data_IF_330747278594
#
_entry.id   IF_330747278594
#
_cell.length_a   1.000
_cell.length_b   1.000
_cell.length_c   1.000
_cell.angle_alpha   90.00
_cell.angle_beta   90.00
_cell.angle_gamma   90.00
#
_symmetry.space_group_name_H-M   'P 1'
#
loop_
_entity.id
_entity.type
_entity.pdbx_description
1 polymer ?
#
# COMPACT_ATOMS: atom_id res chain seq x y z
N UNK A 1 16.13 10.50 -5.76
CA UNK A 1 15.20 10.26 -4.97
C UNK A 1 15.69 8.97 -4.32
N UNK A 2 15.78 8.59 -2.79
CA UNK A 2 15.97 6.83 -2.35
C UNK A 2 14.20 6.80 -2.50
N UNK A 3 14.20 5.14 -2.72
CA UNK A 3 12.83 4.67 -2.99
C UNK A 3 13.05 3.85 -2.18
N UNK A 4 11.50 3.26 -1.11
CA UNK A 4 11.45 2.23 -0.67
C UNK A 4 10.52 1.27 -0.38
N UNK A 5 9.83 0.22 -0.66
CA UNK A 5 8.70 -0.42 -0.29
C UNK A 5 8.66 -0.97 1.06
N UNK A 6 7.26 -0.29 1.87
CA UNK A 6 6.94 -1.43 2.97
C UNK A 6 5.91 -1.83 3.12
N UNK A 7 6.15 -3.27 3.54
CA UNK A 7 4.89 -4.31 3.32
C UNK A 7 4.29 -4.26 4.74
N UNK A 8 3.19 -3.67 5.14
CA UNK A 8 2.74 -3.63 6.23
C UNK A 8 2.19 -5.44 6.58
N UNK A 9 2.38 -6.19 7.44
CA UNK A 9 2.43 -7.61 7.82
C UNK A 9 1.48 -7.59 8.94
N UNK A 10 0.46 -8.03 9.36
CA UNK A 10 -0.45 -8.90 10.48
C UNK A 10 -1.00 -10.47 10.22
N UNK A 11 -1.12 -10.82 11.36
CA UNK A 11 -1.83 -12.13 11.32
C UNK A 11 -3.08 -11.76 11.34
N UNK A 12 -3.40 -11.25 12.63
CA UNK A 12 -4.57 -10.76 13.13
C UNK A 12 -5.50 -9.34 11.94
N UNK A 13 -6.55 -10.36 11.23
CA UNK A 13 -7.28 -9.69 10.55
C UNK A 13 -8.61 -10.19 11.35
N UNK A 14 -9.26 -9.21 11.38
CA UNK A 14 -10.95 -9.36 11.52
C UNK A 14 -12.23 -10.11 10.83
N UNK A 15 -11.58 -10.12 9.50
CA UNK A 15 -12.27 -11.10 8.59
C UNK A 15 -11.65 -12.23 8.12
N UNK A 16 -10.26 -12.33 8.03
CA UNK A 16 -9.77 -13.69 7.99
C UNK A 16 -8.31 -13.79 8.52
N UNK A 17 -7.95 -14.69 9.96
CA UNK A 17 -7.32 -14.58 10.58
C UNK A 17 -5.90 -15.34 10.20
N UNK A 18 -4.62 -15.06 9.99
CA UNK A 18 -4.32 -15.63 8.75
C UNK A 18 -3.87 -15.70 7.35
N UNK A 19 -4.66 -14.39 6.69
CA UNK A 19 -4.83 -14.34 5.41
C UNK A 19 -3.49 -14.40 4.58
N UNK A 20 -2.42 -13.74 5.42
CA UNK A 20 -1.03 -13.38 4.30
C UNK A 20 -0.11 -14.42 4.39
N UNK A 21 -0.56 -15.49 5.46
CA UNK A 21 0.38 -16.76 5.46
C UNK A 21 -0.43 -18.12 4.87
N UNK A 22 -1.54 -17.74 4.44
CA UNK A 22 -2.38 -18.46 3.50
C UNK A 22 -1.53 -18.62 2.33
N UNK A 23 -1.75 -19.94 1.09
CA UNK A 23 -0.42 -20.26 0.27
C UNK A 23 -1.79 -20.00 -0.93
N UNK A 24 -1.16 -19.28 -1.69
CA UNK A 24 -1.49 -19.18 -3.45
C UNK A 24 -0.34 -19.59 -3.97
N UNK A 25 -1.00 -20.83 -4.86
CA UNK A 25 -0.44 -22.09 -5.83
C UNK A 25 0.92 -22.25 -4.82
N UNK A 26 0.67 -22.51 -3.42
CA UNK A 26 2.02 -23.28 -2.32
C UNK A 26 3.06 -22.53 -1.75
N UNK A 27 2.56 -20.88 -2.50
CA UNK A 27 3.49 -20.11 -1.94
C UNK A 27 2.63 -18.80 -0.89
N UNK A 28 3.16 -18.48 0.29
CA UNK A 28 2.38 -17.68 1.06
C UNK A 28 2.17 -16.41 0.56
N UNK A 29 0.80 -15.61 0.80
CA UNK A 29 0.11 -14.46 0.09
C UNK A 29 1.47 -13.48 0.10
N UNK A 30 2.19 -13.20 1.34
CA UNK A 30 3.01 -12.11 1.90
C UNK A 30 4.37 -12.06 1.23
N UNK A 31 4.70 -13.50 0.89
CA UNK A 31 5.96 -13.83 0.13
C UNK A 31 5.99 -13.78 -1.30
N UNK A 32 4.63 -13.85 -1.73
CA UNK A 32 4.36 -13.37 -3.36
C UNK A 32 4.32 -11.69 -3.46
N UNK A 33 3.76 -11.14 -2.61
CA UNK A 33 3.87 -9.75 -2.24
C UNK A 33 5.30 -8.95 -2.04
N UNK A 34 5.97 -9.52 -1.47
CA UNK A 34 7.42 -9.29 -1.35
C UNK A 34 8.09 -9.48 -2.85
N UNK A 35 8.52 -10.84 -3.14
CA UNK A 35 8.94 -11.25 -4.84
C UNK A 35 8.42 -10.42 -5.35
N UNK A 36 7.14 -10.30 -5.65
CA UNK A 36 6.91 -9.25 -6.94
C UNK A 36 6.98 -7.20 -6.53
N UNK A 37 7.20 -7.18 -5.34
CA UNK A 37 7.56 -6.05 -5.04
C UNK A 37 9.44 -5.90 -5.62
N UNK A 38 10.16 -7.01 -5.06
CA UNK A 38 11.30 -7.25 -5.69
C UNK A 38 11.54 -7.06 -6.79
N UNK A 39 11.13 -7.91 -8.31
CA UNK A 39 10.92 -7.79 -9.39
C UNK A 39 10.45 -6.80 -10.15
N UNK A 40 9.77 -5.78 -9.50
CA UNK A 40 9.82 -4.37 -9.68
C UNK A 40 11.23 -3.72 -10.62
N UNK A 41 12.34 -3.98 -9.62
CA UNK A 41 13.69 -3.22 -9.63
C UNK A 41 12.94 -1.95 -9.78
N UNK A 42 12.05 -0.96 -8.94
CA UNK A 42 11.75 0.25 -8.19
C UNK A 42 12.66 0.76 -7.86
N UNK A 43 12.62 0.06 -6.26
CA UNK A 43 13.02 0.38 -5.44
C UNK A 43 14.52 -0.07 -4.67
N UNK A 44 14.99 0.97 -3.82
CA UNK A 44 16.45 0.71 -3.57
C UNK A 44 16.35 -0.50 -2.57
N UNK A 45 15.25 -1.01 -1.77
CA UNK A 45 15.11 -1.35 -0.56
C UNK A 45 13.50 -1.67 -0.36
N UNK A 46 12.94 -3.15 -0.26
CA UNK A 46 12.05 -3.88 0.22
C UNK A 46 11.98 -4.26 1.59
N UNK A 47 11.01 -4.24 2.42
CA UNK A 47 10.74 -4.57 3.99
C UNK A 47 9.63 -4.94 4.37
N UNK A 48 9.43 -6.07 4.84
CA UNK A 48 8.30 -6.50 5.28
C UNK A 48 8.46 -6.40 6.56
N UNK A 49 6.94 -5.30 7.17
CA UNK A 49 6.82 -4.76 8.56
C UNK A 49 5.89 -5.29 9.54
N UNK A 50 6.44 -6.19 10.70
CA UNK A 50 5.34 -6.72 11.28
C UNK A 50 6.10 -6.82 12.87
N UNK A 51 5.21 -7.04 13.79
CA UNK A 51 5.80 -7.91 15.15
C UNK A 51 5.59 -9.03 14.99
N UNK A 52 4.45 -9.63 14.40
CA UNK A 52 4.37 -11.18 14.65
C UNK A 52 5.68 -12.19 13.92
N UNK A 53 6.30 -13.05 15.04
CA UNK A 53 6.79 -13.89 15.01
C UNK A 53 7.14 -15.16 13.86
N UNK A 54 5.68 -15.49 13.84
CA UNK A 54 5.16 -16.39 12.57
C UNK A 54 6.17 -15.65 11.04
N UNK A 55 5.64 -14.26 11.08
CA UNK A 55 6.08 -13.89 10.00
C UNK A 55 7.69 -13.61 9.92
N UNK A 56 8.27 -13.04 10.95
CA UNK A 56 9.50 -12.75 10.95
C UNK A 56 10.73 -14.20 10.61
N UNK A 57 10.29 -15.31 11.35
CA UNK A 57 10.56 -16.44 11.00
C UNK A 57 10.28 -16.85 9.26
N UNK A 58 9.29 -16.67 9.22
CA UNK A 58 8.91 -16.98 7.44
C UNK A 58 9.94 -16.00 6.46
N UNK A 59 10.34 -14.99 7.02
CA UNK A 59 11.27 -13.52 6.01
C UNK A 59 12.49 -14.42 6.20
N UNK A 60 12.80 -15.03 7.69
CA UNK A 60 14.23 -15.11 7.87
C UNK A 60 14.43 -16.41 6.94
N UNK A 61 13.23 -17.57 6.60
CA UNK A 61 13.70 -18.72 6.08
C UNK A 61 13.94 -18.45 4.85
N UNK A 62 13.65 -17.28 4.12
CA UNK A 62 13.98 -17.01 2.88
C UNK A 62 15.15 -15.68 2.84
N UNK A 63 16.07 -15.70 3.56
CA UNK A 63 17.09 -14.39 3.62
C UNK A 63 16.01 -12.88 3.19
N UNK A 64 14.77 -12.68 3.27
CA UNK A 64 14.02 -11.73 3.63
C UNK A 64 14.65 -10.72 4.23
N UNK A 65 13.79 -9.21 3.78
CA UNK A 65 13.93 -8.34 4.51
C UNK A 65 13.08 -7.81 5.28
N UNK A 66 13.14 -8.07 6.76
CA UNK A 66 11.72 -7.15 7.78
C UNK A 66 12.35 -6.38 8.33
N UNK A 67 11.31 -5.73 8.79
CA UNK A 67 11.20 -4.42 10.63
C UNK A 67 10.42 -5.14 11.42
N UNK A 68 10.81 -4.81 12.68
CA UNK A 68 10.00 -5.22 13.69
C UNK A 68 9.38 -3.71 14.25
N UNK A 69 8.22 -3.82 14.03
CA UNK A 69 6.85 -2.73 14.46
C UNK A 69 6.44 -3.62 16.49
N UNK A 70 6.37 -2.18 16.58
CA UNK A 70 5.01 -2.49 17.85
C UNK A 70 3.68 -3.18 17.16
N UNK A 71 3.33 -3.70 18.40
CA UNK A 71 2.10 -4.40 18.33
C UNK A 71 0.68 -3.71 18.02
N UNK A 72 1.02 -2.08 18.70
CA UNK A 72 -0.33 -1.03 18.61
C UNK A 72 -0.63 -0.53 18.00
N UNK A 73 -1.18 -0.91 16.26
CA UNK A 73 -1.19 -0.09 15.23
C UNK A 73 -2.82 -0.24 14.68
N UNK A 74 -3.58 1.27 14.34
CA UNK A 74 -4.54 1.17 13.82
C UNK A 74 -4.42 0.59 12.35
N UNK A 75 -4.19 1.33 11.94
CA UNK A 75 -3.76 0.89 10.13
C UNK A 75 -2.29 0.59 9.77
N UNK A 76 -2.25 -0.04 8.66
CA UNK A 76 -0.72 -0.60 8.08
C UNK A 76 0.29 0.60 7.17
N UNK A 77 -0.53 2.07 7.45
CA UNK A 77 -0.04 3.23 7.45
C UNK A 77 0.69 3.84 8.83
N UNK A 78 -0.17 3.61 10.13
CA UNK A 78 0.59 3.62 11.17
C UNK A 78 1.94 2.54 11.22
N UNK A 79 1.95 1.59 10.90
CA UNK A 79 2.66 0.67 11.23
C UNK A 79 4.43 0.68 9.95
N UNK A 80 3.91 1.55 9.58
CA UNK A 80 5.25 1.80 8.25
C UNK A 80 5.46 3.41 9.14
N UNK A 81 4.90 4.40 8.99
CA UNK A 81 5.12 5.69 9.66
C UNK A 81 6.09 5.41 10.95
N UNK A 82 5.36 4.19 11.71
CA UNK A 82 6.67 4.28 13.00
C UNK A 82 8.20 3.55 12.80
N UNK A 83 8.36 2.74 11.53
CA UNK A 83 9.51 2.56 11.34
C UNK A 83 9.90 3.39 10.71
N UNK A 84 9.53 4.19 9.38
CA UNK A 84 9.76 4.83 8.69
C UNK A 84 10.83 6.38 9.21
N UNK A 85 10.76 6.20 10.60
CA UNK A 85 11.38 7.96 11.14
C UNK A 85 12.73 7.48 11.17
N UNK A 86 13.18 6.32 11.40
CA UNK A 86 15.20 6.20 11.65
C UNK A 86 15.28 5.78 9.90
N UNK A 87 14.48 5.89 8.71
CA UNK A 87 14.68 5.33 7.83
C UNK A 87 15.46 6.63 6.75
N UNK A 88 16.53 6.29 5.96
CA UNK A 88 17.02 7.19 5.42
C UNK A 88 16.73 7.00 3.58
N UNK A 89 15.48 7.50 3.53
CA UNK A 89 14.42 7.42 1.99
C UNK A 89 13.50 8.86 2.05
N UNK A 90 13.92 9.53 0.98
CA UNK A 90 13.01 10.24 0.48
C UNK A 90 11.33 10.11 -0.24
N UNK A 91 11.01 8.30 -0.53
CA UNK A 91 9.89 7.91 -0.59
C UNK A 91 9.57 6.97 -0.29
N UNK A 92 8.29 6.76 0.90
CA UNK A 92 7.84 5.50 1.13
C UNK A 92 6.66 5.23 0.24
N UNK A 93 6.79 4.00 -0.22
CA UNK A 93 5.78 2.51 -0.94
C UNK A 93 5.33 2.45 0.13
N UNK A 94 3.91 2.25 0.58
CA UNK A 94 2.90 0.94 0.80
C UNK A 94 2.24 0.41 0.21
N UNK A 95 2.89 -0.40 0.21
CA UNK A 95 2.59 -2.20 -0.55
C UNK A 95 1.82 -3.02 0.47
N UNK A 96 0.16 -3.14 0.07
CA UNK A 96 -0.53 -3.99 0.97
C UNK A 96 -0.23 -5.56 0.83
N UNK A 97 0.26 -5.79 2.05
CA UNK A 97 0.92 -7.25 2.00
C UNK A 97 -0.03 -8.71 1.38
N UNK A 98 -1.46 -8.29 0.86
CA UNK A 98 -2.48 -9.23 0.05
C UNK A 98 -1.89 -8.68 -1.23
N UNK A 99 -1.67 -7.56 -1.74
CA UNK A 99 -1.14 -7.48 -3.60
C UNK A 99 0.00 -8.24 -3.66
N UNK A 100 -0.39 -9.34 -3.78
CA UNK A 100 0.92 -10.44 -4.61
C UNK A 100 0.85 -9.68 -6.33
N UNK A 101 0.13 -8.85 -7.03
CA UNK A 101 0.17 -8.85 -8.45
C UNK A 101 0.73 -7.40 -9.07
N UNK A 102 2.06 -6.77 -7.84
CA UNK A 102 2.59 -6.01 -8.43
C UNK A 102 2.75 -5.74 -9.56
N UNK A 103 2.80 -4.58 -10.40
CA UNK A 103 3.59 -4.82 -12.29
C UNK A 103 4.35 -3.57 -11.91
N UNK A 104 5.61 -3.31 -12.66
CA UNK A 104 6.23 -2.51 -12.71
C UNK A 104 5.79 -1.13 -13.02
N UNK A 105 5.12 -1.18 -14.17
CA UNK A 105 4.71 -0.14 -14.80
C UNK A 105 4.10 1.04 -13.90
N UNK A 106 3.13 -0.03 -13.02
CA UNK A 106 2.49 1.40 -12.30
C UNK A 106 3.33 1.95 -11.16
N UNK A 107 4.29 0.70 -11.08
CA UNK A 107 5.22 1.39 -9.40
C UNK A 107 6.20 2.97 -10.20
N UNK A 108 6.66 2.22 -11.49
CA UNK A 108 6.74 3.05 -12.14
C UNK A 108 6.26 5.05 -12.02
N UNK A 109 5.20 4.50 -12.89
CA UNK A 109 4.34 5.97 -12.90
C UNK A 109 4.23 6.17 -11.20
N UNK A 110 3.53 5.44 -10.08
CA UNK A 110 3.35 5.93 -9.32
C UNK A 110 4.79 7.02 -8.67
N UNK A 111 5.85 6.30 -8.69
CA UNK A 111 7.25 7.26 -8.25
C UNK A 111 7.57 8.51 -8.69
N UNK A 112 7.14 8.28 -10.32
CA UNK A 112 7.52 9.50 -10.90
C UNK A 112 7.13 10.62 -10.49
N UNK A 113 5.72 10.53 -10.31
CA UNK A 113 4.71 11.50 -9.54
C UNK A 113 5.11 12.68 -9.06
N UNK A 114 6.39 12.00 -8.22
CA UNK A 114 7.27 12.52 -6.52
C UNK A 114 8.25 13.54 -7.77
N UNK A 115 8.89 13.46 -8.98
CA UNK A 115 9.53 14.19 -9.75
C UNK A 115 9.21 15.84 -9.97
N UNK A 116 7.82 16.14 -9.41
CA UNK A 116 7.03 17.35 -9.10
C UNK A 116 6.71 17.38 -7.38
N UNK A 117 7.99 18.33 -7.10
CA UNK A 117 7.78 18.73 -5.65
C UNK A 117 6.62 19.19 -4.82
N UNK A 118 5.36 19.48 -5.48
CA UNK A 118 4.45 19.66 -4.89
C UNK A 118 3.28 18.20 -4.82
N UNK A 119 4.14 17.13 -4.73
CA UNK A 119 3.24 16.21 -5.14
C UNK A 119 3.96 15.54 -3.72
N UNK A 120 2.66 15.15 -2.78
CA UNK A 120 2.72 14.68 -1.34
C UNK A 120 2.41 13.45 -0.74
N UNK A 121 1.69 13.07 -1.83
CA UNK A 121 0.94 11.07 -1.50
C UNK A 121 0.62 11.23 -2.86
N UNK A 122 0.69 10.31 -3.05
CA UNK A 122 0.05 9.47 -4.78
C UNK A 122 -0.53 8.02 -4.64
N UNK A 123 -1.41 7.80 -5.15
CA UNK A 123 -2.23 6.30 -5.12
C UNK A 123 -2.04 6.34 -6.85
N UNK A 124 -2.64 4.69 -6.77
CA UNK A 124 -3.11 4.08 -8.54
C UNK A 124 -4.13 3.92 -8.24
N UNK A 125 -4.72 4.26 -9.62
CA UNK A 125 -6.63 3.67 -10.03
C UNK A 125 -6.25 3.33 -11.47
N UNK A 126 -7.60 2.62 -11.87
CA UNK A 126 -7.91 2.35 -13.02
C UNK A 126 -9.27 2.31 -13.50
N UNK A 127 -9.30 2.25 -14.66
CA UNK A 127 -10.49 2.18 -15.23
C UNK A 127 -11.69 0.74 -14.46
N UNK A 128 -12.84 0.67 -14.19
CA UNK A 128 -13.73 -0.22 -14.15
C UNK A 128 -13.55 -1.66 -15.43
N UNK A 129 -13.71 -2.52 -15.52
CA UNK A 129 -14.14 -3.22 -16.80
C UNK A 129 -15.41 -3.24 -16.86
N UNK A 130 -16.35 -3.68 -16.56
CA UNK A 130 -18.20 -3.54 -16.08
C UNK A 130 -18.39 -2.64 -15.21
N UNK A 131 -19.74 -3.19 -15.50
CA UNK A 131 -20.72 -2.84 -14.39
C UNK A 131 -20.68 -3.62 -13.26
N UNK A 132 -20.51 -4.81 -13.41
CA UNK A 132 -20.50 -5.25 -11.94
C UNK A 132 -19.43 -5.00 -11.32
N UNK A 133 -18.27 -5.17 -11.95
CA UNK A 133 -17.26 -4.38 -11.04
C UNK A 133 -16.90 -2.86 -10.14
N UNK A 134 -18.13 -2.17 -10.71
CA UNK A 134 -18.27 -1.18 -10.79
C UNK A 134 -19.16 -0.66 -9.33
N UNK A 135 -20.30 -1.68 -9.46
CA UNK A 135 -21.50 -1.82 -8.54
C UNK A 135 -20.98 -2.86 -7.23
N UNK A 136 -19.91 -3.48 -7.31
CA UNK A 136 -19.50 -4.02 -6.49
C UNK A 136 -18.95 -3.52 -5.02
N UNK A 137 -19.16 -3.16 -3.78
CA UNK A 137 -19.13 -2.39 -2.42
C UNK A 137 -17.61 -3.00 -2.41
N UNK A 138 -17.06 -3.71 -2.52
CA UNK A 138 -15.81 -4.12 -2.10
C UNK A 138 -14.78 -3.57 -2.77
N UNK A 139 -15.12 -2.82 -4.24
CA UNK A 139 -14.65 -2.20 -4.46
C UNK A 139 -14.69 -0.36 -4.25
N UNK A 140 -13.47 0.31 -4.36
CA UNK A 140 -13.75 1.35 -3.69
C UNK A 140 -13.43 2.39 -4.95
N UNK A 141 -14.31 3.05 -5.13
CA UNK A 141 -14.33 4.07 -6.04
C UNK A 141 -13.44 5.04 -5.70
N UNK A 142 -13.06 5.87 -6.92
CA UNK A 142 -12.16 7.73 -6.59
C UNK A 142 -12.86 8.05 -7.66
N UNK A 143 -12.95 9.34 -7.60
CA UNK A 143 -13.20 10.36 -8.76
C UNK A 143 -12.76 11.98 -8.42
N UNK A 144 -11.64 12.03 -9.59
CA UNK A 144 -10.49 13.01 -9.41
C UNK A 144 -10.71 14.52 -10.36
N UNK A 145 -9.98 15.54 -10.31
CA UNK A 145 -10.39 16.82 -11.14
C UNK A 145 -9.47 16.28 -12.29
N UNK A 146 -9.86 17.30 -13.14
CA UNK A 146 -9.01 17.50 -14.56
C UNK A 146 -7.22 17.27 -14.44
N UNK A 147 -6.99 17.55 -13.53
CA UNK A 147 -5.39 17.18 -13.03
C UNK A 147 -5.04 16.18 -11.87
N UNK A 148 -6.26 15.08 -11.94
CA UNK A 148 -5.89 13.96 -11.28
C UNK A 148 -5.80 14.05 -9.75
N UNK A 149 -6.30 14.94 -9.29
CA UNK A 149 -6.62 15.30 -7.94
C UNK A 149 -7.73 14.67 -7.37
N UNK A 150 -7.62 13.62 -6.51
CA UNK A 150 -8.84 12.98 -5.69
C UNK A 150 -9.44 13.95 -5.08
N UNK A 151 -10.90 13.89 -5.66
CA UNK A 151 -12.01 14.98 -5.01
C UNK A 151 -12.57 13.58 -3.64
N UNK A 152 -12.64 12.59 -4.13
CA UNK A 152 -14.03 11.46 -3.13
C UNK A 152 -13.81 10.74 -3.48
N UNK A 153 -14.05 9.40 -2.14
CA UNK A 153 -13.49 8.18 -2.13
C UNK A 153 -15.31 7.69 -1.78
N UNK A 154 -15.37 6.17 -2.62
CA UNK A 154 -16.42 5.62 -1.93
C UNK A 154 -16.92 4.40 -2.94
N UNK A 155 -17.45 3.76 -1.52
CA UNK A 155 -17.76 2.40 -1.87
C UNK A 155 -19.17 2.20 -2.91
N UNK A 156 -20.06 3.34 -3.00
CA UNK A 156 -21.03 2.93 -4.19
C UNK A 156 -20.70 3.84 -4.88
N UNK A 157 -20.71 3.79 -6.33
CA UNK A 157 -20.90 4.52 -7.52
C UNK A 157 -21.22 6.37 -7.05
N UNK A 158 -20.57 7.13 -7.63
CA UNK A 158 -20.69 8.24 -7.38
C UNK A 158 -21.24 9.31 -8.39
N UNK A 159 -22.89 9.83 -8.41
CA UNK A 159 -23.26 10.72 -9.52
C UNK A 159 -22.23 12.07 -9.58
N UNK A 160 -21.23 12.12 -10.37
CA UNK A 160 -20.28 13.78 -10.90
C UNK A 160 -20.00 13.43 -12.40
N UNK A 161 -19.93 14.91 -13.25
CA UNK A 161 -19.56 14.82 -14.48
C UNK A 161 -18.20 14.39 -14.51
N UNK A 162 -17.45 13.87 -13.48
CA UNK A 162 -16.81 12.73 -13.62
C UNK A 162 -16.70 11.04 -13.60
N UNK A 163 -15.82 10.85 -14.11
CA UNK A 163 -15.54 8.97 -14.50
C UNK A 163 -15.40 8.83 -13.08
N UNK A 164 -16.06 7.80 -12.51
CA UNK A 164 -15.63 6.78 -11.23
C UNK A 164 -14.38 5.99 -11.93
N UNK A 165 -13.10 5.83 -11.23
CA UNK A 165 -12.30 4.71 -10.80
C UNK A 165 -12.03 3.99 -10.15
N UNK A 166 -11.61 2.66 -10.29
CA UNK A 166 -10.95 1.81 -9.21
C UNK A 166 -10.10 2.17 -8.25
N UNK A 167 -9.73 2.55 -7.51
CA UNK A 167 -9.06 2.83 -6.52
C UNK A 167 -8.31 1.48 -6.49
N UNK A 168 -6.83 1.53 -6.16
CA UNK A 168 -5.92 0.62 -5.95
C UNK A 168 -5.31 1.22 -4.69
N UNK A 169 -5.24 0.28 -3.53
CA UNK A 169 -4.66 0.01 -2.42
C UNK A 169 -3.17 0.27 -2.32
N UNK A 170 -2.15 1.09 -2.93
CA UNK A 170 -1.18 1.25 -3.09
C UNK A 170 -0.83 2.67 -2.55
N UNK A 171 0.05 2.84 -1.91
CA UNK A 171 0.01 4.36 -1.86
C UNK A 171 1.52 4.69 -1.72
N UNK A 172 2.16 6.06 -2.08
CA UNK A 172 3.04 5.95 -2.05
C UNK A 172 3.52 7.92 -1.60
N UNK A 173 4.01 8.09 -0.65
CA UNK A 173 4.52 9.37 0.29
C UNK A 173 5.53 9.63 0.41
N UNK A 174 5.95 11.44 0.47
CA UNK A 174 7.42 11.95 1.18
C UNK A 174 6.99 11.30 2.04
N UNK A 175 8.54 11.48 2.54
CA UNK A 175 8.74 10.02 4.08
C UNK A 175 8.15 10.87 5.18
N UNK A 176 8.52 12.75 5.07
CA UNK A 176 7.88 13.51 5.95
C UNK A 176 6.16 13.67 6.27
N UNK A 177 5.84 13.62 4.86
CA UNK A 177 3.94 13.72 4.66
C UNK A 177 3.83 12.27 5.41
N UNK A 178 4.47 11.25 5.46
CA UNK A 178 3.39 9.92 5.43
C UNK A 178 4.01 10.00 7.34
N UNK A 179 5.41 10.53 8.16
CA UNK A 179 5.15 10.73 9.44
C UNK A 179 4.04 11.57 10.40
N UNK A 180 3.62 13.13 9.37
CA UNK A 180 2.76 13.90 9.60
C UNK A 180 1.25 13.24 9.81
N UNK A 181 1.24 12.33 8.38
CA UNK A 181 -0.07 11.64 8.24
C UNK A 181 -0.72 10.63 9.64
N UNK A 182 0.51 9.67 10.08
CA UNK A 182 0.34 9.04 10.85
C UNK A 182 0.00 9.44 12.29
N UNK A 183 0.25 11.34 12.46
CA UNK A 183 -0.13 11.77 13.94
C UNK A 183 -1.75 12.44 13.31
N UNK A 184 -2.27 12.84 12.45
CA UNK A 184 -3.24 13.41 12.53
C UNK A 184 -4.73 12.37 13.27
N UNK A 185 -5.28 13.22 13.91
CA UNK A 185 -6.63 12.74 14.99
C UNK A 185 -7.43 11.75 13.37
N UNK A 186 -7.87 11.06 13.88
CA UNK A 186 -9.55 10.44 12.99
C UNK A 186 -10.22 11.12 13.09
N UNK A 187 -10.61 11.83 11.98
CA UNK A 187 -11.89 12.90 12.02
C UNK A 187 -13.34 11.70 12.19
N UNK A 188 -14.42 11.84 12.88
CA UNK A 188 -15.03 10.85 13.18
C UNK A 188 -15.89 11.02 12.07
N UNK A 189 -15.91 9.26 11.29
CA UNK A 189 -16.88 9.82 9.80
C UNK A 189 -18.66 10.33 10.47
#
# INVERSE_FOLDING_TARGET
MKKIALIPARIESKRFYGKLLEKLSGVPIILRTYQSALETNVFDDVFVVTHNDEIIDLMKSINGKYLKSSSDHESGTDRIAEVSIDLQYDIIVNLQGDEPFIDKLSIEKLVNEFNDKEVQMASLMRNFNDKDELNNPNNVKVIVDKDYYSINFSRIPMNSDTDNYKHIGVYAFRKETLIEFSKMENFPN
#
